data_IF_898173067552
#
_entry.id   IF_898173067552
#
_cell.length_a   1.000
_cell.length_b   1.000
_cell.length_c   1.000
_cell.angle_alpha   90.00
_cell.angle_beta   90.00
_cell.angle_gamma   90.00
#
_symmetry.space_group_name_H-M   'P 1'
#
loop_
_entity.id
_entity.type
_entity.pdbx_description
1 polymer ?
#
# COMPACT_ATOMS: atom_id res chain seq x y z
N UNK A 1 12.78 -8.53 -10.33
CA UNK A 1 13.02 -9.30 -9.64
C UNK A 1 11.92 -9.29 -8.35
N UNK A 2 11.07 -10.88 -8.63
CA UNK A 2 10.16 -10.62 -7.38
C UNK A 2 11.12 -11.56 -6.47
N UNK A 3 10.80 -10.75 -4.87
CA UNK A 3 11.16 -11.48 -3.62
C UNK A 3 10.61 -11.94 -2.98
N UNK A 4 10.29 -13.20 -2.80
CA UNK A 4 9.17 -14.13 -2.49
C UNK A 4 10.25 -14.85 -1.32
N UNK A 5 9.67 -15.08 0.44
CA UNK A 5 10.10 -15.73 0.95
C UNK A 5 8.92 -17.09 1.79
N UNK A 6 9.58 -18.03 1.81
CA UNK A 6 8.68 -19.31 1.99
C UNK A 6 8.85 -19.36 3.49
N UNK A 7 7.21 -19.52 4.28
CA UNK A 7 7.32 -20.28 5.24
C UNK A 7 6.51 -21.48 5.36
N UNK A 8 7.10 -22.15 6.34
CA UNK A 8 6.36 -23.70 6.88
C UNK A 8 5.41 -23.55 6.94
N UNK A 9 4.34 -25.19 6.70
CA UNK A 9 2.86 -24.85 7.19
C UNK A 9 2.93 -25.39 8.51
N UNK A 10 2.33 -24.43 9.51
CA UNK A 10 1.32 -24.99 11.01
C UNK A 10 -0.16 -24.78 10.19
N UNK A 11 -0.44 -26.11 10.63
CA UNK A 11 -1.96 -26.40 10.52
C UNK A 11 -2.65 -26.00 11.65
N UNK A 12 -3.10 -24.86 11.87
CA UNK A 12 -3.79 -23.84 13.22
C UNK A 12 -4.21 -22.50 12.56
N UNK A 13 -4.72 -22.48 14.11
CA UNK A 13 -5.51 -21.35 14.24
C UNK A 13 -4.00 -20.11 14.36
N UNK A 14 -4.08 -19.11 14.39
CA UNK A 14 -3.13 -18.04 14.55
C UNK A 14 -2.80 -18.32 16.07
N UNK A 15 -3.55 -18.80 16.89
CA UNK A 15 -3.47 -19.08 17.93
C UNK A 15 -2.31 -20.37 18.16
N UNK A 16 -1.93 -20.87 17.30
CA UNK A 16 -0.90 -22.04 16.62
C UNK A 16 -0.27 -21.34 15.64
N UNK A 17 0.57 -20.21 15.68
CA UNK A 17 1.85 -19.81 15.59
C UNK A 17 2.44 -20.59 16.40
N UNK A 18 3.57 -21.05 15.75
CA UNK A 18 4.41 -21.68 16.54
C UNK A 18 5.57 -20.80 17.00
N UNK A 19 5.93 -21.07 18.50
CA UNK A 19 6.48 -20.16 19.29
C UNK A 19 7.82 -19.81 18.46
N UNK A 20 8.63 -18.76 17.87
CA UNK A 20 9.58 -18.58 17.13
C UNK A 20 10.92 -19.41 17.65
N UNK A 21 11.15 -20.41 16.98
CA UNK A 21 12.12 -21.33 17.47
C UNK A 21 13.18 -20.53 18.47
N UNK A 22 13.92 -21.28 19.43
CA UNK A 22 14.82 -20.20 20.49
C UNK A 22 15.84 -19.99 19.36
N UNK A 23 16.40 -21.00 18.27
CA UNK A 23 17.00 -20.90 17.40
C UNK A 23 16.82 -19.94 16.65
N UNK A 24 15.69 -19.74 16.40
CA UNK A 24 15.65 -18.30 15.34
C UNK A 24 15.85 -16.97 16.04
N UNK A 25 15.10 -17.00 17.07
CA UNK A 25 15.36 -16.01 18.06
C UNK A 25 16.75 -15.23 18.40
N UNK A 26 18.04 -16.54 18.26
CA UNK A 26 19.02 -16.86 18.65
C UNK A 26 19.73 -15.64 17.68
N UNK A 27 18.92 -16.41 16.34
CA UNK A 27 20.29 -15.73 15.14
C UNK A 27 19.82 -14.64 15.19
N UNK A 28 17.98 -14.39 14.85
CA UNK A 28 18.02 -12.69 15.09
C UNK A 28 18.59 -11.67 15.38
N UNK A 29 18.78 -11.97 17.12
CA UNK A 29 19.31 -11.22 18.33
C UNK A 29 21.05 -11.07 18.00
N UNK A 30 21.46 -12.03 17.06
CA UNK A 30 22.96 -11.94 16.75
C UNK A 30 22.81 -11.28 15.81
N UNK A 31 22.19 -10.89 14.33
CA UNK A 31 22.50 -10.44 13.49
C UNK A 31 22.23 -8.70 13.65
N UNK A 32 21.22 -8.35 14.70
CA UNK A 32 21.77 -7.06 15.19
C UNK A 32 22.53 -6.94 15.69
N UNK A 33 23.06 -7.56 16.66
CA UNK A 33 24.28 -7.54 17.65
C UNK A 33 24.80 -7.39 16.11
N UNK A 34 25.53 -7.77 15.29
CA UNK A 34 27.00 -8.20 13.99
C UNK A 34 26.50 -6.74 13.62
N UNK A 35 25.03 -6.37 13.28
CA UNK A 35 24.89 -5.13 12.38
C UNK A 35 25.57 -3.97 13.56
N UNK A 36 24.73 -3.84 14.44
CA UNK A 36 25.51 -2.46 15.15
C UNK A 36 26.80 -2.70 15.37
N UNK A 37 27.25 -3.91 15.68
CA UNK A 37 29.02 -3.71 15.66
C UNK A 37 29.86 -3.39 14.64
N UNK A 38 28.86 -4.09 13.37
CA UNK A 38 29.22 -3.54 12.17
C UNK A 38 30.00 -1.85 11.86
N UNK A 39 28.42 -1.37 12.19
CA UNK A 39 28.36 -0.08 11.92
C UNK A 39 29.68 0.69 13.40
N UNK A 40 29.45 0.23 14.04
CA UNK A 40 30.32 0.79 15.31
C UNK A 40 31.80 0.95 14.85
N UNK A 41 32.30 -0.22 14.17
CA UNK A 41 33.43 -0.50 14.29
C UNK A 41 33.90 -0.27 12.82
N UNK A 42 33.37 0.12 11.77
CA UNK A 42 33.89 0.41 10.62
C UNK A 42 33.35 2.37 10.45
N UNK A 43 34.54 2.59 9.94
CA UNK A 43 34.67 4.12 9.59
C UNK A 43 33.38 4.59 8.69
N UNK A 44 33.32 3.61 7.59
CA UNK A 44 32.84 4.05 6.58
C UNK A 44 31.55 2.91 6.62
N UNK A 45 30.33 1.93 6.94
CA UNK A 45 30.21 0.71 6.54
C UNK A 45 29.17 1.03 5.12
N UNK A 46 29.40 -0.37 4.60
CA UNK A 46 28.71 -0.36 3.00
C UNK A 46 27.67 0.04 3.01
N UNK A 47 26.60 0.76 2.72
CA UNK A 47 25.23 0.92 3.02
C UNK A 47 24.46 0.17 2.75
N UNK A 48 24.61 -0.37 1.29
CA UNK A 48 23.76 -1.76 0.62
C UNK A 48 24.20 -2.65 1.46
N UNK A 49 25.21 -3.07 2.14
CA UNK A 49 24.83 -4.15 3.47
C UNK A 49 23.79 -4.03 4.26
N UNK A 50 23.98 -2.30 5.24
CA UNK A 50 23.12 -2.39 5.90
C UNK A 50 21.73 -2.24 5.81
N UNK A 51 21.56 -1.98 4.27
CA UNK A 51 20.04 -1.50 3.73
C UNK A 51 19.30 -3.03 3.38
N UNK A 52 20.51 -4.24 3.51
CA UNK A 52 19.93 -5.30 2.72
C UNK A 52 19.57 -5.77 4.77
N UNK A 53 20.29 -5.95 5.40
CA UNK A 53 19.95 -6.15 6.72
C UNK A 53 18.41 -5.82 7.24
N UNK A 54 18.55 -4.50 7.16
CA UNK A 54 17.53 -3.31 7.28
C UNK A 54 15.79 -4.44 6.97
N UNK A 55 16.30 -4.60 5.18
CA UNK A 55 15.18 -5.34 4.71
C UNK A 55 14.88 -6.38 5.34
N UNK A 56 15.75 -7.72 5.62
CA UNK A 56 15.82 -8.70 6.32
C UNK A 56 15.03 -8.41 7.69
N UNK A 57 15.20 -7.48 8.46
CA UNK A 57 14.83 -7.69 9.76
C UNK A 57 13.28 -6.87 9.80
N UNK A 58 13.37 -6.31 8.52
CA UNK A 58 11.63 -5.52 8.39
C UNK A 58 10.83 -6.66 8.25
N UNK A 59 11.01 -7.58 7.04
CA UNK A 59 10.37 -9.07 6.81
C UNK A 59 10.03 -9.53 8.53
N UNK A 60 11.61 -9.99 8.84
CA UNK A 60 11.41 -11.06 10.46
C UNK A 60 10.13 -10.53 11.32
N UNK A 61 9.76 -8.72 11.37
CA UNK A 61 8.91 -8.35 12.22
C UNK A 61 7.66 -8.30 11.57
N UNK A 62 7.48 -8.54 10.20
CA UNK A 62 6.03 -8.53 9.56
C UNK A 62 5.80 -10.10 9.75
N UNK A 63 6.64 -10.60 9.77
CA UNK A 63 6.35 -12.49 10.21
C UNK A 63 5.94 -12.41 11.33
N UNK A 64 6.27 -12.00 12.18
CA UNK A 64 6.27 -11.84 14.02
C UNK A 64 4.85 -10.84 13.98
N UNK A 65 4.41 -10.01 13.51
CA UNK A 65 3.17 -9.26 13.66
C UNK A 65 3.57 -8.12 14.46
N UNK A 66 4.74 -7.65 14.13
CA UNK A 66 5.48 -6.38 15.24
C UNK A 66 5.35 -5.25 13.76
N UNK A 67 4.50 -4.74 13.84
CA UNK A 67 4.60 -3.85 12.43
C UNK A 67 5.20 -2.36 12.79
N UNK A 68 4.96 -2.27 13.85
CA UNK A 68 6.07 -0.94 14.84
C UNK A 68 6.99 -1.23 15.02
N UNK A 69 7.96 -2.23 15.30
CA UNK A 69 9.27 -2.73 14.90
C UNK A 69 9.89 -2.78 13.94
N UNK A 70 9.07 -3.29 12.73
CA UNK A 70 9.05 -2.78 11.11
C UNK A 70 9.42 -1.68 10.84
N UNK A 71 8.13 -0.76 11.68
CA UNK A 71 8.63 0.52 10.93
C UNK A 71 9.90 1.27 11.07
N UNK A 72 10.27 1.00 12.65
CA UNK A 72 11.48 1.42 12.61
C UNK A 72 12.44 0.67 11.94
N UNK A 73 12.44 0.07 11.98
CA UNK A 73 13.71 -0.53 10.66
C UNK A 73 13.78 0.34 9.31
N UNK A 74 12.40 0.34 8.91
CA UNK A 74 11.58 0.57 7.50
C UNK A 74 12.70 2.47 7.93
N UNK A 75 12.05 3.02 9.12
CA UNK A 75 12.45 4.80 9.09
C UNK A 75 14.29 4.59 8.93
N UNK A 76 15.27 3.78 9.53
CA UNK A 76 16.53 4.02 9.25
C UNK A 76 17.09 3.72 8.18
N UNK A 77 16.27 2.63 7.55
CA UNK A 77 16.72 2.67 6.15
C UNK A 77 16.49 3.98 5.62
N UNK A 78 15.22 4.02 5.76
CA UNK A 78 14.83 5.94 4.35
C UNK A 78 15.86 6.21 4.82
N UNK A 79 16.36 6.37 5.78
CA UNK A 79 16.81 7.89 6.43
C UNK A 79 18.21 7.89 5.66
N UNK A 80 19.07 6.47 5.36
CA UNK A 80 20.04 6.10 4.81
C UNK A 80 19.96 6.29 3.35
N UNK A 81 18.72 5.72 2.86
CA UNK A 81 18.06 5.74 1.28
C UNK A 81 18.41 7.83 1.07
N UNK A 82 17.75 8.30 1.88
CA UNK A 82 17.69 9.91 1.53
C UNK A 82 19.16 10.49 2.06
N UNK A 83 19.55 10.28 2.68
CA UNK A 83 21.57 10.78 2.89
C UNK A 83 22.29 10.37 2.18
N UNK A 84 22.29 9.26 1.06
CA UNK A 84 22.95 8.82 0.25
C UNK A 84 22.91 9.31 -1.33
N UNK A 85 21.33 9.22 -1.32
CA UNK A 85 20.67 9.71 -3.34
C UNK A 85 21.27 11.30 -3.21
N UNK A 86 21.18 12.28 -1.58
CA UNK A 86 21.81 13.09 -1.41
C UNK A 86 23.12 13.46 -1.85
N UNK A 87 24.07 12.51 -1.50
CA UNK A 87 25.53 12.62 -2.06
C UNK A 87 25.68 12.48 -3.07
N UNK A 88 25.03 10.98 -3.64
CA UNK A 88 24.92 11.14 -5.19
C UNK A 88 24.94 12.49 -6.53
N UNK A 89 23.39 12.88 -5.95
CA UNK A 89 23.28 14.22 -7.17
C UNK A 89 24.77 14.95 -6.78
N UNK A 90 25.59 15.03 -5.78
CA UNK A 90 26.36 16.20 -5.44
C UNK A 90 27.55 16.12 -6.60
N UNK A 91 28.06 14.26 -6.18
CA UNK A 91 28.98 13.61 -6.78
C UNK A 91 28.80 13.65 -8.21
N UNK A 92 26.99 13.79 -8.87
CA UNK A 92 26.78 13.22 -10.19
C UNK A 92 27.20 14.30 -11.13
N UNK A 93 27.39 15.43 -10.61
CA UNK A 93 28.06 16.92 -11.57
C UNK A 93 29.04 16.84 -11.97
N UNK A 94 30.03 15.97 -12.32
CA UNK A 94 31.23 15.81 -12.90
C UNK A 94 31.66 14.48 -13.53
N UNK A 95 30.88 13.56 -13.55
CA UNK A 95 31.59 12.46 -14.57
C UNK A 95 30.58 11.24 -15.28
N UNK A 96 31.03 10.77 -16.87
CA UNK A 96 30.35 10.08 -17.67
C UNK A 96 29.84 9.10 -17.16
N UNK A 97 28.55 8.29 -17.10
CA UNK A 97 27.70 7.02 -17.53
C UNK A 97 27.71 5.82 -16.76
N UNK A 98 28.85 5.47 -17.06
CA UNK A 98 29.12 4.22 -16.05
C UNK A 98 28.70 3.89 -14.42
N UNK A 99 27.92 3.45 -14.48
CA UNK A 99 27.23 2.82 -13.08
C UNK A 99 27.80 1.58 -12.33
N UNK A 100 28.66 2.02 -11.10
CA UNK A 100 29.47 0.93 -10.50
C UNK A 100 28.21 -0.11 -10.11
N UNK A 101 29.09 -1.41 -9.84
CA UNK A 101 27.92 -2.46 -9.22
C UNK A 101 27.08 -2.17 -7.94
N UNK A 102 27.97 -1.25 -7.01
CA UNK A 102 27.44 -1.29 -6.23
C UNK A 102 26.24 0.21 -5.94
N UNK A 103 26.32 0.84 -7.08
CA UNK A 103 25.20 2.00 -7.51
C UNK A 103 23.96 1.15 -7.85
N UNK A 104 23.81 -0.48 -8.71
CA UNK A 104 23.29 -0.65 -9.00
C UNK A 104 22.15 -1.49 -7.90
N UNK A 105 23.05 -1.93 -7.49
CA UNK A 105 22.70 -2.57 -6.03
C UNK A 105 21.69 -1.46 -4.71
N UNK A 106 22.26 -0.32 -4.61
CA UNK A 106 21.78 0.53 -4.25
C UNK A 106 20.08 1.05 -4.44
N UNK A 107 19.98 1.48 -5.99
CA UNK A 107 19.13 1.72 -6.40
C UNK A 107 18.34 0.56 -6.84
N UNK A 108 18.84 -0.86 -6.60
CA UNK A 108 17.36 -1.89 -6.37
C UNK A 108 16.98 -1.88 -5.26
N UNK A 109 17.89 -1.64 -3.81
CA UNK A 109 17.49 -1.64 -2.35
C UNK A 109 16.68 -0.22 -2.45
N UNK A 110 16.81 0.59 -2.70
CA UNK A 110 16.07 2.13 -3.07
C UNK A 110 14.84 2.00 -3.26
N UNK A 111 14.77 1.39 -4.27
CA UNK A 111 13.33 1.11 -5.28
C UNK A 111 12.72 0.05 -4.03
N UNK A 112 13.45 -0.81 -3.29
CA UNK A 112 12.14 -2.03 -2.53
C UNK A 112 11.95 -0.81 -1.28
N UNK A 113 12.84 -0.40 -0.80
CA UNK A 113 12.47 0.77 0.91
C UNK A 113 11.46 1.69 0.41
N UNK A 114 11.11 2.06 -1.29
CA UNK A 114 10.09 2.84 -1.01
C UNK A 114 9.16 2.37 -1.64
N UNK A 115 8.93 0.74 -2.00
CA UNK A 115 7.99 0.04 -2.16
C UNK A 115 6.99 -0.28 -0.70
N UNK A 116 7.98 -0.07 0.02
CA UNK A 116 7.72 -0.53 1.55
C UNK A 116 7.38 0.44 2.53
N UNK A 117 7.62 1.52 1.96
CA UNK A 117 6.98 3.02 2.63
C UNK A 117 5.79 3.12 2.58
N UNK A 118 5.61 2.90 1.12
CA UNK A 118 4.31 2.98 0.40
C UNK A 118 3.73 1.84 1.31
N UNK A 119 3.91 1.29 1.61
CA UNK A 119 3.23 -0.08 2.65
C UNK A 119 2.46 0.68 3.64
N UNK A 120 3.82 1.10 4.27
CA UNK A 120 3.89 1.60 5.99
C UNK A 120 3.03 2.87 5.48
N UNK A 121 2.79 3.60 5.12
CA UNK A 121 1.82 4.62 4.78
C UNK A 121 0.48 4.77 4.88
N UNK A 122 0.24 3.88 3.60
CA UNK A 122 -0.64 3.25 3.57
C UNK A 122 -1.56 2.11 4.16
N UNK A 123 -0.44 1.99 5.49
CA UNK A 123 -1.02 1.50 6.74
C UNK A 123 -0.99 1.89 7.94
N UNK A 124 -0.54 3.06 7.96
CA UNK A 124 -0.59 3.78 9.43
C UNK A 124 -0.50 5.44 8.60
N UNK A 125 -1.86 6.15 9.03
CA UNK A 125 -2.00 7.26 8.34
C UNK A 125 -1.52 8.57 9.01
N UNK A 126 -0.89 7.87 10.24
CA UNK A 126 -0.23 8.85 11.30
C UNK A 126 1.28 9.52 10.22
N UNK A 127 1.87 7.75 9.88
CA UNK A 127 2.83 8.15 8.84
C UNK A 127 2.64 9.33 7.85
N UNK A 128 3.83 10.17 7.38
CA UNK A 128 4.20 10.98 6.35
C UNK A 128 5.23 9.52 5.54
N UNK A 129 5.30 9.64 4.54
CA UNK A 129 6.77 9.36 3.69
C UNK A 129 8.20 10.03 3.95
N UNK A 130 9.18 9.40 3.82
CA UNK A 130 10.26 10.03 3.82
C UNK A 130 10.79 9.84 2.82
N UNK A 131 10.90 9.07 1.87
CA UNK A 131 11.34 8.58 0.47
C UNK A 131 10.78 9.31 -0.82
N UNK A 132 9.08 9.27 -0.17
CA UNK A 132 8.37 9.47 -1.43
C UNK A 132 8.26 11.21 -1.68
N UNK A 133 8.93 12.04 -1.91
CA UNK A 133 8.91 13.33 -2.62
C UNK A 133 9.23 13.76 -3.98
N UNK A 134 8.03 14.13 -4.30
CA UNK A 134 8.30 14.66 -5.63
C UNK A 134 8.12 15.97 -5.53
N UNK A 135 9.24 16.16 -4.58
CA UNK A 135 9.42 17.88 -4.14
C UNK A 135 9.16 17.70 -2.93
N UNK A 136 9.75 18.02 -1.88
CA UNK A 136 9.47 18.03 -0.38
C UNK A 136 8.04 18.99 0.29
N UNK A 137 7.54 18.04 1.27
CA UNK A 137 6.67 18.89 1.73
C UNK A 137 6.41 20.35 1.77
N UNK A 138 5.34 21.24 1.29
CA UNK A 138 5.25 22.75 1.55
C UNK A 138 5.96 23.23 0.35
N UNK A 139 6.27 22.40 -0.33
CA UNK A 139 6.79 23.03 -2.04
C UNK A 139 6.19 22.83 -3.10
N UNK A 140 5.21 23.17 -3.44
CA UNK A 140 4.03 22.67 -4.57
C UNK A 140 4.52 22.92 -6.12
N UNK A 141 6.26 23.88 -5.96
CA UNK A 141 7.13 24.48 -7.39
C UNK A 141 7.51 22.90 -7.12
N UNK A 142 7.94 22.18 -6.67
CA UNK A 142 9.03 21.18 -6.72
C UNK A 142 7.85 19.63 -6.85
N UNK A 143 6.50 19.45 -6.86
CA UNK A 143 6.07 18.77 -7.36
C UNK A 143 5.55 18.87 -9.05
N UNK A 144 5.70 20.25 -9.17
CA UNK A 144 5.15 20.97 -10.87
C UNK A 144 6.95 20.87 -11.54
N UNK A 145 7.59 20.62 -10.62
CA UNK A 145 9.06 20.41 -11.23
C UNK A 145 9.46 18.85 -11.52
N UNK A 146 8.70 18.01 -10.80
CA UNK A 146 8.57 16.49 -11.15
C UNK A 146 8.50 16.18 -12.08
N UNK A 147 9.38 15.15 -12.84
CA UNK A 147 8.79 14.85 -14.59
C UNK A 147 8.57 13.59 -14.16
N UNK A 148 7.01 12.71 -14.04
CA UNK A 148 6.87 11.33 -14.69
C UNK A 148 7.52 11.50 -16.04
N UNK A 149 8.45 10.08 -16.21
CA UNK A 149 8.61 9.82 -17.56
C UNK A 149 7.37 9.77 -18.61
N UNK A 150 7.21 10.07 -20.30
CA UNK A 150 6.58 10.08 -20.96
C UNK A 150 6.19 8.20 -21.23
N UNK A 151 6.96 7.61 -21.23
CA UNK A 151 7.15 6.23 -21.65
C UNK A 151 8.23 5.50 -20.40
N UNK A 152 7.81 4.27 -20.20
CA UNK A 152 8.26 3.12 -19.46
C UNK A 152 9.52 2.20 -20.30
N UNK A 153 10.36 2.34 -19.99
CA UNK A 153 11.23 1.20 -20.81
C UNK A 153 11.05 -0.62 -20.44
N UNK A 154 10.56 -0.45 -19.00
CA UNK A 154 10.37 -1.67 -18.36
C UNK A 154 9.38 -1.76 -17.67
N UNK A 155 8.70 -2.74 -17.09
CA UNK A 155 7.73 -2.87 -16.34
C UNK A 155 8.37 -2.44 -14.56
N UNK A 156 9.34 -2.92 -14.31
CA UNK A 156 10.32 -2.12 -13.43
C UNK A 156 9.64 -0.66 -12.73
N UNK A 157 10.32 -0.34 -14.00
CA UNK A 157 10.21 1.24 -14.27
C UNK A 157 8.75 2.15 -13.99
N UNK A 158 8.28 1.58 -14.42
CA UNK A 158 6.35 1.42 -14.89
C UNK A 158 6.04 1.58 -12.96
N UNK A 159 6.39 0.21 -12.42
CA UNK A 159 5.94 0.37 -11.10
C UNK A 159 6.64 0.82 -10.18
N UNK A 160 8.25 1.35 -10.14
CA UNK A 160 8.64 2.65 -9.16
C UNK A 160 8.03 3.40 -9.96
N UNK A 161 7.58 3.84 -10.89
CA UNK A 161 7.22 5.55 -10.87
C UNK A 161 5.73 5.37 -10.29
N UNK A 162 4.79 4.31 -10.18
CA UNK A 162 3.92 3.95 -9.54
C UNK A 162 4.13 4.43 -7.74
N UNK A 163 5.04 3.57 -7.52
CA UNK A 163 4.85 3.34 -5.80
C UNK A 163 5.16 4.81 -5.58
N UNK A 164 6.39 5.60 -6.61
CA UNK A 164 6.35 7.38 -6.33
C UNK A 164 5.39 7.74 -6.28
N UNK A 165 4.58 7.69 -7.43
CA UNK A 165 2.68 8.41 -7.45
C UNK A 165 2.29 8.09 -6.19
N UNK A 166 1.77 6.82 -5.69
CA UNK A 166 1.16 6.62 -4.33
C UNK A 166 1.90 7.00 -3.36
N UNK A 167 3.06 6.96 -3.05
CA UNK A 167 3.66 7.87 -1.88
C UNK A 167 3.43 9.49 -1.48
N UNK A 168 3.50 10.00 -2.70
CA UNK A 168 2.71 11.14 -2.94
C UNK A 168 1.49 11.42 -2.61
N UNK A 169 0.17 10.54 -3.25
CA UNK A 169 -0.90 10.78 -3.04
C UNK A 169 -1.15 10.57 -2.19
N UNK A 170 -0.63 9.48 -0.85
CA UNK A 170 -0.91 9.33 0.13
C UNK A 170 -0.63 9.93 1.40
N UNK A 171 0.49 10.93 0.87
CA UNK A 171 1.16 11.75 1.71
C UNK A 171 0.08 13.21 1.66
N UNK A 172 -0.20 13.70 0.43
CA UNK A 172 -0.97 14.25 0.05
C UNK A 172 -2.29 14.55 1.04
N UNK A 173 -3.36 13.05 0.95
CA UNK A 173 -4.44 12.66 1.71
C UNK A 173 -4.49 12.80 2.76
N UNK A 174 -3.13 12.71 3.79
CA UNK A 174 -2.90 12.98 4.42
C UNK A 174 -2.99 14.18 5.42
N UNK A 175 -2.38 15.40 4.65
CA UNK A 175 -2.16 16.56 4.56
C UNK A 175 -3.62 16.84 4.59
N UNK A 176 -4.96 16.60 3.75
CA UNK A 176 -6.21 17.15 3.14
C UNK A 176 -6.55 16.27 4.00
N UNK A 177 -6.74 15.50 4.85
CA UNK A 177 -7.61 15.25 5.66
C UNK A 177 -8.70 16.00 6.66
N UNK A 178 -7.94 16.86 7.00
CA UNK A 178 -9.07 17.91 7.88
C UNK A 178 -10.03 18.80 6.89
N UNK A 179 -9.93 18.43 5.93
CA UNK A 179 -10.84 19.40 4.70
C UNK A 179 -11.50 18.74 4.16
N UNK A 180 -11.55 17.46 4.14
CA UNK A 180 -12.29 16.52 3.27
C UNK A 180 -13.67 16.34 3.08
N UNK A 181 -14.32 17.21 4.30
CA UNK A 181 -15.45 17.33 4.53
C UNK A 181 -16.35 19.05 4.35
N UNK A 182 -15.23 19.93 4.34
CA UNK A 182 -15.45 21.42 4.28
C UNK A 182 -15.79 21.55 2.94
N UNK A 183 -16.43 22.97 2.97
CA UNK A 183 -16.64 23.37 1.46
C UNK A 183 -15.34 23.79 0.74
N UNK A 184 -15.34 23.78 -0.83
CA UNK A 184 -14.09 24.28 -1.58
C UNK A 184 -13.66 25.17 -1.28
N UNK A 185 -14.18 26.66 -0.88
CA UNK A 185 -13.85 27.72 -0.03
C UNK A 185 -13.30 27.66 0.66
N UNK A 186 -13.07 26.53 1.88
CA UNK A 186 -12.53 26.29 2.83
C UNK A 186 -11.16 25.72 2.71
N UNK A 187 -10.85 25.14 1.76
CA UNK A 187 -9.64 24.07 1.20
C UNK A 187 -8.56 25.24 0.77
N UNK A 188 -7.54 25.43 1.57
CA UNK A 188 -6.18 25.91 0.69
C UNK A 188 -6.14 25.35 -0.75
N UNK A 189 -5.89 26.69 -1.24
CA UNK A 189 -5.84 26.45 -2.97
C UNK A 189 -4.38 25.71 -3.65
N UNK A 190 -3.75 25.79 -2.54
CA UNK A 190 -2.45 24.44 -3.04
C UNK A 190 -3.10 23.32 -2.93
N UNK A 191 -3.53 22.71 -1.83
CA UNK A 191 -4.17 21.50 -1.71
C UNK A 191 -5.05 21.01 -2.95
N UNK A 192 -5.98 21.78 -3.56
CA UNK A 192 -6.37 21.74 -4.95
C UNK A 192 -6.11 21.53 -5.82
N UNK A 193 -4.60 22.60 -6.19
CA UNK A 193 -3.82 22.46 -6.89
C UNK A 193 -2.81 21.21 -7.18
N UNK A 194 -2.53 20.62 -5.93
CA UNK A 194 -1.61 19.88 -5.62
C UNK A 194 -2.27 18.34 -6.25
N UNK A 195 -3.73 17.98 -5.98
CA UNK A 195 -4.62 16.71 -6.23
C UNK A 195 -4.62 16.96 -7.64
N UNK A 196 -4.80 18.08 -8.26
CA UNK A 196 -5.25 18.19 -9.91
C UNK A 196 -3.93 18.02 -10.83
N UNK A 197 -3.01 18.13 -9.65
CA UNK A 197 -1.66 17.67 -10.89
C UNK A 197 -1.32 16.75 -10.55
N UNK A 198 -1.93 16.00 -9.32
CA UNK A 198 -1.75 14.22 -8.92
C UNK A 198 -2.60 13.58 -9.94
N UNK A 199 -3.35 13.78 -10.10
CA UNK A 199 -4.59 13.11 -11.15
C UNK A 199 -3.69 13.69 -13.16
N UNK A 200 -3.40 14.55 -12.83
CA UNK A 200 -2.99 14.62 -14.36
C UNK A 200 -1.40 13.78 -14.22
N UNK A 201 -0.57 13.33 -13.24
CA UNK A 201 0.00 12.59 -13.36
C UNK A 201 -0.18 11.18 -13.22
N UNK A 202 -1.21 10.97 -12.44
CA UNK A 202 -2.30 9.13 -12.89
C UNK A 202 -2.63 9.49 -13.98
N UNK A 203 -3.29 10.07 -14.93
CA UNK A 203 -3.32 10.01 -16.84
C UNK A 203 -2.25 9.93 -17.23
N UNK A 204 -1.00 10.64 -16.77
CA UNK A 204 0.10 10.42 -17.84
C UNK A 204 1.00 8.74 -17.53
N UNK A 205 0.93 8.31 -16.03
CA UNK A 205 1.39 7.79 -16.17
C UNK A 205 0.79 6.39 -16.62
N UNK A 206 -1.00 6.26 -16.57
CA UNK A 206 -1.60 4.84 -17.39
C UNK A 206 -1.25 5.48 -18.95
N UNK A 207 -0.99 6.59 -19.38
CA UNK A 207 -0.79 6.39 -20.84
C UNK A 207 0.86 6.04 -21.54
N UNK A 208 1.69 6.53 -20.32
CA UNK A 208 3.38 5.70 -20.38
C UNK A 208 2.97 3.67 -20.46
N UNK A 209 2.19 3.86 -19.65
CA UNK A 209 1.96 2.16 -18.82
C UNK A 209 1.21 1.58 -20.31
N UNK A 210 0.35 2.18 -20.94
CA UNK A 210 -0.68 1.66 -22.40
C UNK A 210 0.44 1.30 -23.16
N UNK A 211 1.14 2.52 -23.42
CA UNK A 211 1.99 2.21 -24.19
C UNK A 211 2.99 1.03 -24.00
N UNK A 212 3.55 0.61 -22.85
CA UNK A 212 4.15 -0.28 -22.36
C UNK A 212 3.89 -1.66 -22.76
N UNK A 213 2.73 -1.76 -22.68
CA UNK A 213 1.55 -3.01 -22.60
C UNK A 213 1.65 -3.23 -24.04
N UNK A 214 1.23 -2.19 -24.89
CA UNK A 214 0.98 -2.25 -26.65
C UNK A 214 2.67 -2.57 -26.95
N UNK A 215 3.84 -2.22 -26.75
CA UNK A 215 5.05 -3.00 -26.75
C UNK A 215 5.77 -4.21 -26.83
N UNK A 216 4.78 -4.21 -25.25
CA UNK A 216 5.23 -6.28 -24.88
C UNK A 216 4.56 -6.90 -25.27
N UNK A 217 3.40 -6.01 -25.70
CA UNK A 217 2.38 -7.57 -26.13
C UNK A 217 1.60 -7.95 -25.03
N UNK A 218 1.72 -7.52 -24.37
CA UNK A 218 1.27 -8.54 -22.59
C UNK A 218 0.18 -8.89 -22.60
N UNK A 219 -0.72 -8.62 -24.08
CA UNK A 219 -2.46 -9.83 -24.06
C UNK A 219 -2.43 -10.18 -24.84
N UNK A 220 -1.72 -11.03 -24.86
CA UNK A 220 -1.65 -11.88 -26.39
C UNK A 220 -2.77 -13.24 -26.03
N UNK A 221 -3.45 -13.25 -27.06
CA UNK A 221 -4.55 -14.44 -26.83
C UNK A 221 -4.02 -16.34 -26.65
N UNK A 222 -3.15 -16.34 -26.90
CA UNK A 222 -2.22 -17.47 -26.41
C UNK A 222 -0.67 -17.34 -25.58
N UNK A 223 -1.14 -16.53 -24.11
CA UNK A 223 -0.03 -16.24 -23.42
C UNK A 223 0.79 -17.60 -23.11
N UNK A 224 2.21 -17.60 -23.30
CA UNK A 224 3.06 -18.43 -22.36
C UNK A 224 3.38 -18.30 -20.70
N UNK A 225 3.69 -18.66 -20.20
CA UNK A 225 4.14 -18.77 -18.83
C UNK A 225 4.50 -17.56 -18.53
N UNK A 226 5.75 -17.13 -19.04
CA UNK A 226 6.03 -15.80 -18.94
C UNK A 226 5.66 -14.52 -19.32
N UNK A 227 4.81 -14.41 -20.06
CA UNK A 227 3.13 -13.77 -20.63
C UNK A 227 2.16 -13.73 -19.42
N UNK A 228 1.93 -14.43 -18.74
CA UNK A 228 0.72 -15.19 -17.87
C UNK A 228 1.97 -14.28 -16.91
N UNK A 229 2.80 -14.52 -16.35
CA UNK A 229 3.43 -13.62 -15.20
C UNK A 229 3.11 -11.88 -15.30
N UNK A 230 4.05 -11.55 -16.79
CA UNK A 230 3.92 -10.51 -16.92
C UNK A 230 2.26 -9.61 -17.21
N UNK A 231 1.21 -10.51 -17.50
CA UNK A 231 -0.10 -10.19 -17.44
C UNK A 231 -0.61 -9.80 -15.55
N UNK A 232 0.04 -10.80 -15.01
CA UNK A 232 -0.14 -10.74 -13.77
C UNK A 232 0.26 -9.12 -12.90
N UNK A 233 1.20 -9.15 -13.00
CA UNK A 233 2.22 -7.95 -12.57
C UNK A 233 1.52 -6.51 -13.59
N UNK A 234 1.42 -6.74 -14.52
CA UNK A 234 0.16 -5.71 -15.37
C UNK A 234 -1.07 -5.21 -14.71
N UNK A 235 -1.61 -6.01 -13.98
CA UNK A 235 -2.91 -6.32 -13.77
C UNK A 235 -2.99 -5.64 -12.47
N UNK A 236 -2.01 -6.21 -11.42
CA UNK A 236 -1.78 -5.71 -10.03
C UNK A 236 -1.32 -4.35 -9.95
N UNK A 237 -0.77 -3.89 -10.99
CA UNK A 237 -0.20 -2.14 -10.93
C UNK A 237 -1.24 -1.46 -11.44
N UNK A 238 -2.23 -1.76 -12.76
CA UNK A 238 -3.46 -1.34 -12.67
C UNK A 238 -4.93 -1.08 -11.83
N UNK A 239 -4.67 -1.96 -10.89
CA UNK A 239 -5.70 -2.17 -9.63
C UNK A 239 -5.01 -0.99 -8.46
N UNK A 240 -3.90 -1.33 -9.07
CA UNK A 240 -3.45 0.24 -7.37
C UNK A 240 -3.36 1.35 -8.35
N UNK A 241 -3.25 1.32 -9.60
CA UNK A 241 -3.39 3.15 -10.24
C UNK A 241 -5.03 3.47 -9.63
N UNK A 242 -5.74 2.45 -10.62
CA UNK A 242 -7.47 3.00 -10.45
C UNK A 242 -7.34 2.80 -8.84
N UNK A 243 -7.08 2.45 -7.52
CA UNK A 243 -7.45 2.44 -6.12
C UNK A 243 -6.86 3.74 -5.91
N UNK A 244 -5.89 4.41 -6.52
CA UNK A 244 -5.24 6.06 -6.18
C UNK A 244 -6.19 6.69 -7.16
N UNK A 245 -6.46 6.78 -7.64
CA UNK A 245 -7.14 7.61 -8.93
C UNK A 245 -8.38 7.55 -8.11
N UNK A 246 -9.30 6.61 -7.67
CA UNK A 246 -10.51 7.23 -7.03
C UNK A 246 -10.15 7.71 -5.27
N UNK A 247 -9.58 7.02 -5.31
CA UNK A 247 -9.18 7.62 -3.90
C UNK A 247 -9.33 9.92 -4.19
N UNK A 248 -8.55 9.67 -5.12
CA UNK A 248 -8.18 10.87 -5.36
C UNK A 248 -9.08 11.60 -5.77
N UNK A 249 -10.02 11.19 -6.76
CA UNK A 249 -11.39 11.45 -7.03
C UNK A 249 -12.68 11.93 -5.77
N UNK A 250 -12.15 11.32 -4.35
CA UNK A 250 -13.37 11.07 -3.71
C UNK A 250 -12.53 11.66 -2.62
N UNK A 251 -10.87 12.36 -2.68
CA UNK A 251 -10.40 12.99 -1.15
C UNK A 251 -11.12 14.28 -0.91
N UNK A 252 -11.61 15.33 -2.26
CA UNK A 252 -12.16 16.66 -1.73
C UNK A 252 -13.22 16.63 -2.83
N UNK A 253 -14.22 16.97 -1.86
CA UNK A 253 -15.80 16.98 -2.75
C UNK A 253 -15.54 19.03 -3.72
N UNK A 254 -15.34 18.95 -5.11
CA UNK A 254 -15.26 20.03 -5.18
C UNK A 254 -16.58 21.09 -5.66
N UNK A 255 -17.66 20.52 -5.82
CA UNK A 255 -19.06 20.91 -5.72
C UNK A 255 -20.22 19.86 -4.93
N UNK A 256 -20.11 20.87 -3.81
CA UNK A 256 -21.26 19.96 -2.86
C UNK A 256 -22.44 20.68 -3.34
N UNK A 257 -23.34 21.10 -4.17
CA UNK A 257 -24.35 21.71 -4.43
C UNK A 257 -25.29 19.93 -5.76
N UNK A 258 -24.27 18.82 -5.68
CA UNK A 258 -24.77 17.98 -6.68
C UNK A 258 -25.38 16.81 -5.29
N UNK A 259 -26.16 17.00 -4.81
CA UNK A 259 -26.69 16.02 -3.48
C UNK A 259 -26.91 14.67 -4.12
N UNK A 260 -27.36 15.17 -5.49
CA UNK A 260 -28.24 14.20 -6.12
C UNK A 260 -27.16 13.11 -6.94
N UNK A 261 -26.51 13.10 -6.95
CA UNK A 261 -25.17 12.37 -7.82
C UNK A 261 -23.98 11.84 -7.60
N UNK A 262 -23.70 12.02 -6.42
CA UNK A 262 -22.33 11.45 -5.72
C UNK A 262 -22.42 9.96 -6.20
N UNK A 263 -22.07 9.60 -7.00
CA UNK A 263 -21.90 8.29 -7.59
C UNK A 263 -20.39 7.74 -6.91
N UNK A 264 -19.75 6.68 -6.09
CA UNK A 264 -18.76 6.82 -5.68
C UNK A 264 -17.84 6.13 -7.11
N UNK A 265 -16.28 7.19 -7.26
CA UNK A 265 -15.77 6.82 -8.04
C UNK A 265 -15.82 5.39 -7.93
N UNK A 266 -15.31 4.58 -7.01
CA UNK A 266 -15.60 3.22 -6.92
C UNK A 266 -16.36 2.50 -7.65
N UNK A 267 -17.35 2.34 -7.40
CA UNK A 267 -18.71 1.84 -8.33
C UNK A 267 -18.92 2.20 -9.40
N UNK A 268 -18.54 3.29 -10.35
CA UNK A 268 -18.34 3.39 -11.26
C UNK A 268 -16.98 2.73 -12.22
N UNK A 269 -16.09 2.62 -11.43
CA UNK A 269 -14.72 2.03 -12.01
C UNK A 269 -15.17 0.15 -11.35
N UNK A 270 -16.16 0.07 -10.85
CA UNK A 270 -16.16 -1.54 -10.04
C UNK A 270 -15.41 -2.83 -11.17
N UNK A 271 -16.29 -2.33 -12.34
CA UNK A 271 -16.06 -3.79 -13.12
C UNK A 271 -14.74 -3.52 -13.66
N UNK A 272 -13.78 -2.51 -13.68
CA UNK A 272 -12.56 -2.50 -14.00
C UNK A 272 -11.52 -3.10 -13.12
N UNK A 273 -11.81 -2.57 -12.01
CA UNK A 273 -11.03 -2.84 -11.30
C UNK A 273 -10.79 -4.82 -10.37
N UNK A 274 -12.34 -4.59 -10.34
CA UNK A 274 -12.23 -6.60 -10.31
C UNK A 274 -12.07 -7.13 -12.02
N UNK A 275 -11.75 -6.84 -13.27
CA UNK A 275 -11.35 -7.36 -13.85
C UNK A 275 -9.84 -7.85 -14.04
N UNK A 276 -9.16 -6.70 -13.47
CA UNK A 276 -7.86 -6.65 -13.50
C UNK A 276 -7.51 -7.20 -11.61
N UNK A 277 -7.86 -6.90 -11.04
CA UNK A 277 -8.10 -8.22 -9.62
C UNK A 277 -7.99 -9.36 -9.73
N UNK A 278 -8.94 -9.63 -10.40
CA UNK A 278 -9.36 -10.84 -11.73
C UNK A 278 -8.03 -11.94 -12.16
N UNK A 279 -7.67 -11.44 -12.84
CA UNK A 279 -6.39 -11.45 -13.56
C UNK A 279 -5.48 -11.67 -12.66
N UNK A 280 -5.12 -10.88 -12.05
CA UNK A 280 -3.81 -11.04 -11.03
C UNK A 280 -3.57 -11.93 -9.83
N UNK A 281 -5.22 -12.59 -9.85
CA UNK A 281 -5.53 -13.70 -8.64
C UNK A 281 -5.95 -15.13 -9.44
N UNK A 282 -5.82 -14.94 -10.70
CA UNK A 282 -5.93 -15.93 -11.81
C UNK A 282 -4.90 -17.40 -11.37
N UNK A 283 -5.53 -18.89 -10.86
CA UNK A 283 -4.91 -19.37 -10.18
C UNK A 283 -4.23 -20.59 -11.22
N UNK A 284 -4.00 -20.16 -12.56
CA UNK A 284 -3.64 -21.51 -13.75
C UNK A 284 -2.48 -21.60 -14.08
N UNK A 285 -1.77 -21.61 -12.79
CA UNK A 285 -0.29 -22.82 -12.84
C UNK A 285 -0.72 -24.08 -12.63
N UNK A 286 -1.23 -24.63 -13.78
CA UNK A 286 -0.56 -26.54 -13.82
C UNK A 286 -0.11 -26.94 -12.67
N UNK A 287 -0.41 -27.45 -12.14
CA UNK A 287 0.43 -28.16 -10.82
C UNK A 287 1.52 -29.15 -12.00
N UNK A 288 1.75 -29.62 -12.99
CA UNK A 288 2.33 -30.49 -13.98
C UNK A 288 3.35 -29.73 -14.78
N UNK A 289 3.98 -28.25 -14.40
CA UNK A 289 4.92 -27.53 -14.98
C UNK A 289 6.27 -27.97 -14.00
N UNK A 290 7.40 -28.57 -14.89
CA UNK A 290 8.09 -29.03 -14.38
C UNK A 290 9.66 -27.99 -13.60
N UNK A 291 9.14 -26.87 -14.53
CA UNK A 291 9.47 -25.11 -15.05
C UNK A 291 8.94 -24.34 -13.32
N UNK A 292 7.53 -24.84 -13.05
CA UNK A 292 7.36 -23.81 -11.92
C UNK A 292 8.27 -24.45 -10.64
N UNK A 293 8.68 -25.11 -10.14
CA UNK A 293 8.92 -25.81 -9.16
C UNK A 293 9.80 -24.97 -8.35
N UNK A 294 10.30 -23.80 -8.36
CA UNK A 294 10.90 -22.83 -7.82
C UNK A 294 10.66 -21.47 -6.68
N UNK A 295 9.51 -21.30 -7.20
CA UNK A 295 8.59 -19.87 -7.17
C UNK A 295 7.54 -19.59 -6.21
N UNK A 296 6.42 -20.52 -7.02
CA UNK A 296 4.75 -19.44 -7.39
C UNK A 296 4.09 -20.95 -6.34
N UNK A 297 4.25 -21.91 -6.82
CA UNK A 297 3.60 -22.91 -6.17
C UNK A 297 3.71 -23.98 -5.56
N UNK A 298 4.60 -23.81 -4.33
CA UNK A 298 4.43 -24.73 -2.92
C UNK A 298 2.88 -25.36 -2.87
N UNK A 299 2.65 -26.43 -3.38
CA UNK A 299 1.88 -27.06 -3.63
C UNK A 299 1.26 -27.35 -2.09
N UNK A 300 1.54 -27.05 -1.17
CA UNK A 300 1.83 -27.93 0.39
C UNK A 300 1.41 -26.40 1.03
N UNK A 301 0.80 -25.54 0.35
CA UNK A 301 -0.15 -24.62 1.44
C UNK A 301 0.31 -23.74 1.39
N UNK A 302 1.79 -23.43 1.67
CA UNK A 302 2.62 -22.55 2.36
C UNK A 302 2.50 -21.07 1.65
N UNK A 303 2.64 -20.14 2.15
CA UNK A 303 2.55 -18.63 2.53
C UNK A 303 3.84 -18.10 1.59
N UNK A 304 3.40 -17.57 0.68
CA UNK A 304 4.46 -16.51 0.31
C UNK A 304 4.07 -14.88 0.75
N UNK A 305 5.20 -14.64 1.09
CA UNK A 305 5.78 -12.96 1.52
C UNK A 305 5.78 -12.27 0.55
N UNK A 306 5.64 -10.97 -0.03
CA UNK A 306 5.89 -10.69 -0.52
C UNK A 306 6.15 -8.52 0.05
N UNK A 307 7.04 -8.32 -0.67
CA UNK A 307 7.75 -6.87 -0.40
C UNK A 307 6.88 -5.47 -1.28
N UNK A 308 5.85 -6.57 -1.92
CA UNK A 308 5.63 -5.10 -3.30
C UNK A 308 3.98 -5.20 -2.59
N UNK A 309 3.04 -3.92 -2.81
CA UNK A 309 2.10 -3.39 -2.23
C UNK A 309 0.69 -4.51 -3.00
N UNK A 310 1.27 -5.51 -3.86
CA UNK A 310 0.04 -5.94 -4.32
C UNK A 310 -1.09 -6.04 -4.97
N UNK A 311 -2.27 -6.96 -4.49
CA UNK A 311 -3.55 -6.46 -4.45
C UNK A 311 -4.04 -6.41 -3.14
N UNK A 312 -3.43 -7.04 -2.05
CA UNK A 312 -4.54 -6.66 -1.11
C UNK A 312 -5.17 -5.09 -0.79
N UNK A 313 -4.29 -4.56 -0.21
CA UNK A 313 -5.02 -3.20 0.55
C UNK A 313 -5.52 -2.74 -0.78
N UNK A 314 -5.46 -2.92 -2.31
CA UNK A 314 -6.19 -2.14 -3.22
C UNK A 314 -7.79 -2.85 -2.89
N UNK A 315 -7.56 -4.10 -2.88
CA UNK A 315 -9.15 -4.92 -2.66
C UNK A 315 -10.37 -4.42 -1.25
N UNK A 316 -9.13 -4.70 -0.21
CA UNK A 316 -9.54 -4.22 1.06
C UNK A 316 -10.06 -3.22 0.85
N UNK A 317 -9.48 -1.55 0.04
CA UNK A 317 -10.76 -0.30 -0.08
C UNK A 317 -11.68 -0.47 -0.65
N UNK A 318 -11.20 -1.44 -1.78
CA UNK A 318 -12.70 -1.20 -2.79
C UNK A 318 -13.81 -2.22 -2.08
N UNK A 319 -12.96 -2.79 -1.84
CA UNK A 319 -14.63 -3.91 -0.92
C UNK A 319 -15.56 -2.99 0.26
N UNK A 320 -14.38 -2.12 1.10
CA UNK A 320 -14.75 -0.98 1.76
C UNK A 320 -16.06 0.13 1.18
N UNK A 321 -15.59 0.16 -0.24
CA UNK A 321 -15.51 1.87 -0.84
C UNK A 321 -17.07 1.79 -1.49
N UNK A 322 -17.10 0.81 -2.57
CA UNK A 322 -17.93 0.12 -3.50
C UNK A 322 -19.50 0.11 -2.74
N UNK A 323 -20.50 0.40 -3.40
CA UNK A 323 -21.90 0.61 -2.23
C UNK A 323 -22.53 -1.00 -3.27
N UNK A 324 -21.93 -1.30 -4.56
CA UNK A 324 -22.44 -2.54 -5.13
C UNK A 324 -21.80 -3.79 -4.49
N UNK A 325 -22.76 -4.16 -3.80
CA UNK A 325 -22.68 -5.38 -2.71
C UNK A 325 -22.01 -6.49 -3.92
N UNK A 326 -22.46 -6.54 -5.07
CA UNK A 326 -22.02 -8.05 -6.17
C UNK A 326 -20.79 -7.67 -6.31
N UNK A 327 -20.39 -6.60 -6.42
CA UNK A 327 -18.57 -6.36 -6.53
C UNK A 327 -17.83 -6.63 -5.38
N UNK A 328 -18.52 -6.02 -4.13
CA UNK A 328 -17.86 -6.23 -2.88
C UNK A 328 -17.66 -7.86 -2.71
N UNK A 329 -18.30 -8.40 -2.66
CA UNK A 329 -18.39 -9.67 -2.59
C UNK A 329 -17.58 -10.59 -3.66
N UNK A 330 -17.65 -10.22 -4.61
CA UNK A 330 -16.43 -10.40 -5.48
C UNK A 330 -14.86 -10.39 -5.12
N UNK A 331 -14.87 -8.93 -4.53
CA UNK A 331 -13.32 -8.36 -3.74
C UNK A 331 -13.34 -9.23 -2.63
N UNK A 332 -13.95 -9.46 -1.58
CA UNK A 332 -13.83 -10.53 -0.78
C UNK A 332 -13.58 -11.81 -0.80
N UNK A 333 -14.22 -12.64 -2.23
CA UNK A 333 -14.04 -13.64 -2.68
C UNK A 333 -12.69 -14.05 -2.97
N UNK A 334 -11.93 -12.96 -4.17
CA UNK A 334 -10.69 -12.62 -4.59
C UNK A 334 -9.50 -12.53 -3.18
N UNK A 335 -9.62 -11.93 -2.29
CA UNK A 335 -8.70 -11.82 -0.74
C UNK A 335 -9.22 -13.22 -0.15
N UNK A 336 -10.09 -13.62 0.06
CA UNK A 336 -10.07 -15.27 0.35
C UNK A 336 -9.37 -15.51 -0.20
N UNK A 337 -9.26 -15.90 -2.01
CA UNK A 337 -8.09 -16.87 -2.42
C UNK A 337 -7.18 -16.43 -2.41
N UNK A 338 -6.18 -15.21 -1.59
CA UNK A 338 -5.02 -14.58 -1.70
C UNK A 338 -4.51 -15.06 -0.60
N UNK A 339 -3.20 -16.07 -0.67
CA UNK A 339 -2.90 -16.50 0.51
C UNK A 339 -1.42 -15.75 1.16
N UNK A 340 -1.24 -14.96 0.26
CA UNK A 340 0.32 -14.32 0.39
C UNK A 340 0.22 -12.99 1.76
N UNK A 341 1.38 -13.22 2.46
CA UNK A 341 1.34 -12.54 3.40
C UNK A 341 2.21 -10.99 2.46
N UNK A 342 1.20 -10.15 2.70
CA UNK A 342 1.19 -8.85 2.09
C UNK A 342 1.80 -7.92 3.10
N UNK A 343 3.24 -7.62 3.26
CA UNK A 343 3.67 -6.60 4.06
C UNK A 343 3.44 -6.33 5.70
N UNK A 344 3.06 -5.30 5.60
CA UNK A 344 1.70 -4.44 7.25
C UNK A 344 0.24 -5.21 7.39
N UNK A 345 -0.02 -5.87 6.27
CA UNK A 345 -1.53 -6.78 6.19
C UNK A 345 -1.38 -8.11 5.70
N UNK A 346 -2.28 -8.10 7.75
CA UNK A 346 -2.97 -9.54 7.57
C UNK A 346 -4.15 -9.78 6.83
N UNK A 347 -4.06 -10.44 5.49
CA UNK A 347 -5.50 -10.19 4.77
C UNK A 347 -5.99 -11.15 5.21
N UNK A 348 -6.20 -12.35 5.67
CA UNK A 348 -7.10 -13.18 6.58
C UNK A 348 -7.99 -12.42 7.99
N UNK A 349 -7.18 -11.58 8.38
CA UNK A 349 -7.88 -10.56 9.40
C UNK A 349 -8.61 -9.65 8.77
N UNK A 350 -7.99 -9.06 7.64
CA UNK A 350 -9.08 -8.09 7.04
C UNK A 350 -10.28 -8.79 6.31
N UNK A 351 -10.15 -9.85 6.11
CA UNK A 351 -10.97 -10.37 5.08
C UNK A 351 -12.22 -10.95 5.91
N UNK A 352 -11.89 -11.33 7.17
CA UNK A 352 -12.69 -11.88 8.19
C UNK A 352 -13.72 -10.53 8.98
N UNK A 353 -12.66 -9.51 8.74
CA UNK A 353 -13.91 -8.07 9.50
C UNK A 353 -14.59 -7.59 8.20
N UNK A 354 -13.89 -7.27 7.40
CA UNK A 354 -14.91 -7.16 5.88
C UNK A 354 -15.95 -8.31 6.10
N UNK A 355 -16.25 -9.07 6.17
CA UNK A 355 -16.96 -10.37 6.05
C UNK A 355 -18.27 -10.01 6.87
N UNK A 356 -17.80 -9.88 8.26
CA UNK A 356 -18.45 -9.11 9.45
C UNK A 356 -18.80 -8.30 9.79
N UNK A 357 -18.28 -7.16 8.85
CA UNK A 357 -19.13 -5.92 8.98
C UNK A 357 -19.82 -5.83 7.57
N UNK A 358 -19.41 -6.79 6.77
CA UNK A 358 -21.17 -6.98 5.46
C UNK A 358 -22.16 -7.43 5.93
N UNK A 359 -21.71 -8.45 7.08
CA UNK A 359 -23.36 -9.11 7.36
C UNK A 359 -23.65 -8.67 9.06
N UNK A 360 -23.43 -7.53 9.26
CA UNK A 360 -23.68 -7.10 10.75
C UNK A 360 -24.85 -6.40 10.65
N UNK A 361 -26.32 -6.88 11.65
CA UNK A 361 -27.69 -6.39 11.76
C UNK A 361 -27.61 -5.30 11.35
N UNK A 362 -27.04 -4.37 12.06
CA UNK A 362 -26.64 -2.44 11.67
C UNK A 362 -25.65 -2.04 11.03
N UNK A 363 -25.72 -2.90 10.06
CA UNK A 363 -24.80 -2.44 8.95
C UNK A 363 -25.32 -1.62 7.81
N UNK A 364 -25.03 0.38 8.23
CA UNK A 364 -25.78 0.74 7.31
C UNK A 364 -25.91 0.41 6.00
N UNK A 365 -26.94 1.12 5.18
CA UNK A 365 -26.99 1.09 4.12
C UNK A 365 -25.65 1.36 3.91
N UNK A 366 -25.26 0.94 1.68
CA UNK A 366 -23.60 1.07 2.13
C UNK A 366 -22.62 2.64 2.12
N UNK A 367 -22.25 1.98 3.18
CA UNK A 367 -21.07 3.07 3.89
C UNK A 367 -21.54 4.53 3.31
N UNK A 368 -22.58 5.04 3.49
CA UNK A 368 -22.52 6.39 3.25
C UNK A 368 -22.00 7.26 3.92
N UNK A 369 -20.91 8.24 3.80
CA UNK A 369 -20.02 8.91 4.51
C UNK A 369 -20.34 9.62 5.49
N UNK A 370 -21.72 9.92 5.31
CA UNK A 370 -22.60 11.12 6.15
C UNK A 370 -23.13 10.01 7.86
N UNK A 371 -22.75 8.85 7.95
CA UNK A 371 -23.04 8.07 9.37
C UNK A 371 -22.31 7.34 9.95
N UNK A 372 -22.39 8.53 11.28
CA UNK A 372 -21.92 8.05 12.65
C UNK A 372 -20.10 7.48 12.89
N UNK A 373 -19.29 7.99 12.58
CA UNK A 373 -17.65 7.36 12.54
C UNK A 373 -17.47 6.36 14.10
N UNK A 374 -18.24 6.77 15.04
CA UNK A 374 -17.86 5.88 16.47
C UNK A 374 -18.93 4.63 15.93
N UNK A 375 -20.21 4.63 15.63
CA UNK A 375 -20.84 3.07 15.45
C UNK A 375 -19.62 2.46 14.45
N UNK A 376 -19.09 2.83 13.29
CA UNK A 376 -17.80 1.96 12.70
C UNK A 376 -16.94 1.36 13.42
N UNK A 377 -16.39 2.27 14.41
CA UNK A 377 -15.26 2.20 15.11
C UNK A 377 -15.28 0.71 16.37
N UNK A 378 -16.63 1.21 16.46
CA UNK A 378 -17.42 0.15 17.44
C UNK A 378 -17.63 -1.04 16.48
N UNK A 379 -18.42 -1.01 15.43
CA UNK A 379 -18.94 -2.41 15.01
C UNK A 379 -17.58 -2.96 14.28
N UNK A 380 -16.53 -2.21 14.27
CA UNK A 380 -15.17 -3.05 14.06
C UNK A 380 -14.20 -3.73 14.90
N UNK A 381 -14.21 -2.53 16.33
CA UNK A 381 -13.50 -3.10 17.16
C UNK A 381 -14.58 -3.97 18.00
N UNK A 382 -15.86 -4.41 17.69
CA UNK A 382 -16.31 -5.67 17.83
C UNK A 382 -16.38 -6.70 17.13
N UNK A 383 -16.10 -6.61 15.72
CA UNK A 383 -15.84 -7.65 14.91
C UNK A 383 -14.24 -8.40 15.09
N UNK A 384 -13.44 -6.80 15.14
CA UNK A 384 -12.21 -7.71 15.37
C UNK A 384 -12.07 -8.49 16.84
N UNK A 385 -12.96 -7.90 18.38
CA UNK A 385 -13.23 -8.89 19.34
C UNK A 385 -13.97 -10.29 19.42
N UNK A 386 -15.21 -9.87 18.26
CA UNK A 386 -15.90 -11.29 18.08
C UNK A 386 -14.97 -12.35 17.38
N UNK A 387 -14.24 -12.32 16.52
CA UNK A 387 -12.90 -12.18 15.61
C UNK A 387 -11.96 -13.20 16.57
N UNK A 388 -11.10 -12.31 17.39
CA UNK A 388 -10.12 -12.31 18.15
C UNK A 388 -10.36 -12.82 19.98
N UNK A 389 -11.18 -12.62 20.36
CA UNK A 389 -11.71 -13.02 21.74
C UNK A 389 -11.03 -12.21 22.99
N UNK A 390 -9.59 -10.81 22.41
CA UNK A 390 -9.08 -10.32 23.08
C UNK A 390 -8.32 -8.79 22.82
N UNK A 391 -8.51 -7.55 23.48
CA UNK A 391 -8.56 -6.29 23.26
C UNK A 391 -7.03 -5.94 22.31
N UNK A 392 -6.14 -6.54 22.83
CA UNK A 392 -4.83 -5.95 22.83
C UNK A 392 -4.22 -6.14 21.12
N UNK A 393 -5.22 -6.94 20.03
CA UNK A 393 -4.37 -7.18 18.58
C UNK A 393 -5.12 -6.02 18.14
N UNK A 394 -6.00 -4.94 18.93
CA UNK A 394 -6.84 -3.98 17.97
C UNK A 394 -6.08 -3.05 17.25
N UNK A 395 -4.73 -2.40 17.57
CA UNK A 395 -4.29 -1.36 17.06
C UNK A 395 -4.09 -1.79 15.64
N UNK A 396 -3.44 -2.10 15.04
CA UNK A 396 -3.10 -2.43 13.62
C UNK A 396 -3.80 -2.53 12.47
N UNK A 397 -5.08 -3.60 12.97
CA UNK A 397 -6.23 -3.54 12.45
C UNK A 397 -7.50 -2.67 12.18
N UNK A 398 -7.24 -1.79 13.71
CA UNK A 398 -7.82 -0.56 13.75
C UNK A 398 -7.17 0.31 12.96
N UNK A 399 -6.12 0.47 12.62
CA UNK A 399 -4.94 1.16 11.72
C UNK A 399 -5.34 1.15 9.94
N UNK A 400 -5.39 -0.43 10.06
CA UNK A 400 -5.71 0.19 8.47
C UNK A 400 -6.99 0.37 8.25
N UNK A 401 -8.20 0.43 9.14
CA UNK A 401 -9.15 0.98 9.17
C UNK A 401 -9.07 2.47 9.63
N UNK A 402 -7.68 2.64 10.01
CA UNK A 402 -7.59 4.34 10.28
C UNK A 402 -6.92 4.65 8.87
N UNK A 403 -6.19 4.40 7.50
CA UNK A 403 -6.32 4.96 6.65
C UNK A 403 -8.11 5.23 5.94
N UNK A 404 -8.57 4.55 6.33
CA UNK A 404 -9.91 4.99 5.68
C UNK A 404 -10.36 6.31 6.84
N UNK A 405 -9.79 6.59 8.01
CA UNK A 405 -10.37 7.53 9.02
C UNK A 405 -9.97 8.80 8.01
N UNK A 406 -8.50 9.13 7.77
CA UNK A 406 -8.99 10.52 6.67
C UNK A 406 -10.45 10.72 5.80
N UNK A 407 -10.90 9.38 5.51
CA UNK A 407 -12.00 8.94 4.75
C UNK A 407 -13.21 9.40 5.25
N UNK A 408 -13.20 9.18 6.55
CA UNK A 408 -14.00 9.35 7.53
C UNK A 408 -14.70 10.33 8.86
N UNK A 409 -13.33 11.02 9.11
CA UNK A 409 -13.33 12.07 9.94
C UNK A 409 -13.99 13.43 9.90
N UNK A 410 -15.86 13.73 10.11
CA UNK A 410 -15.95 14.90 10.17
C UNK A 410 -17.07 15.21 11.24
N UNK A 411 -17.23 13.98 12.10
CA UNK A 411 -18.39 14.33 13.33
C UNK A 411 -17.75 15.05 14.66
N UNK A 412 -16.48 14.43 14.81
CA UNK A 412 -16.03 15.00 16.22
C UNK A 412 -15.51 16.93 16.25
N UNK A 413 -15.87 17.59 15.35
CA UNK A 413 -14.96 18.55 15.29
C UNK A 413 -16.80 19.53 15.10
N UNK A 414 -18.53 19.02 14.90
CA UNK A 414 -19.08 20.10 14.84
C UNK A 414 -20.34 19.79 16.10
N UNK A 415 -20.02 19.02 16.84
CA UNK A 415 -20.84 19.17 17.89
C UNK A 415 -20.17 20.04 19.79
N UNK A 416 -19.70 21.08 18.88
CA UNK A 416 -19.17 22.13 19.98
C UNK A 416 -20.26 23.46 19.98
N UNK A 417 -21.64 23.38 20.61
CA UNK A 417 -22.44 24.31 20.92
C UNK A 417 -22.73 24.90 20.26
N UNK A 418 -24.11 25.06 19.57
CA UNK A 418 -24.89 25.43 18.80
C UNK A 418 -26.03 25.76 19.52
N UNK A 419 -26.24 25.26 21.36
CA UNK A 419 -27.70 25.29 21.37
C UNK A 419 -27.43 27.07 22.76
N UNK A 420 -26.86 27.71 22.84
CA UNK A 420 -26.30 28.89 23.41
C UNK A 420 -26.26 29.82 22.61
N UNK A 421 -27.11 30.36 21.28
CA UNK A 421 -27.27 31.59 20.96
C UNK A 421 -28.95 31.85 20.75
N UNK A 422 -29.57 31.84 21.53
CA UNK A 422 -30.72 32.78 21.58
C UNK A 422 -31.37 33.45 22.55
N UNK A 423 -31.33 34.61 22.82
CA UNK A 423 -31.94 35.46 23.37
C UNK A 423 -30.20 36.41 24.35
N UNK A 424 -29.74 37.01 23.62
CA UNK A 424 -29.94 38.64 24.33
C UNK A 424 -29.25 39.23 22.79
#
# INVERSE_FOLDING_TARGET
MHWEFVSSPGSGSLSDMAEPSLESTKAYNKAISSLRQYIADSDAPAEADVLLVCLILICCELLRGTPDQATKHLDMGAAIVKSWSAGLYRSSSQSCDIKSPEQDDFDMLSRAFIAMEVHAVAFNDERLPILTGLGLPGDTNAIESAHLPTQFSTIQDAQYSLNQLLGTAFAAMVETAPYKISYTTNVPQAHIRRRELLRVMCDRWLSAMLELESELGVWSANPNVEDRRRQKTVAVLRAQHLSIQCLLDENIQINPCDEEHCASSFDDNAGHFIRWASIATDSDITPNDPAAGHAWDSGDGKRAFSIDLGLGPPLILFAFKTTNTGYQQQAISLLRSDKRLQGWYDLKHMTAIMHELSTHPDAPEPWSENHYPGRLESTAAAAAKAVYGHDSFTMGSLQTMRLLRPVWRSLDCAYIDCEEIGVL
#
